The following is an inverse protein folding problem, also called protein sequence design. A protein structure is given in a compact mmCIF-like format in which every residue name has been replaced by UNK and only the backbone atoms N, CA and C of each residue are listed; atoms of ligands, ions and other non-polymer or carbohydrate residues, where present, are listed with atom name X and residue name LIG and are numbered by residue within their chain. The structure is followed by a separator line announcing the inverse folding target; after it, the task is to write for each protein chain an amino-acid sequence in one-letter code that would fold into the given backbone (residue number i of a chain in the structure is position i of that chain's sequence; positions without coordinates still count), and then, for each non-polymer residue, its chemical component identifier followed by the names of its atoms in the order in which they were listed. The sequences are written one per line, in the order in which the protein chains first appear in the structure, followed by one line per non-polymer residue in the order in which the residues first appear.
data_IF_294454330128
#
_entry.id   IF_294454330128
#
_cell.length_a   1.000
_cell.length_b   1.000
_cell.length_c   1.000
_cell.angle_alpha   90.00
_cell.angle_beta   90.00
_cell.angle_gamma   90.00
#
_symmetry.space_group_name_H-M   'P 1'
#
loop_
_entity.id
_entity.type
_entity.pdbx_description
1 polymer ?
2 non-polymer ?
3 water ?
#
# COMPACT_ATOMS: atom_id res chain seq x y z
N UNK A 1 9.32 6.93 -21.10
CA UNK A 1 10.14 7.44 -19.94
C UNK A 1 9.65 7.02 -18.55
N UNK A 2 10.59 6.55 -17.73
CA UNK A 2 10.26 6.05 -16.42
C UNK A 2 11.13 6.71 -15.36
N UNK A 3 10.53 7.49 -14.46
CA UNK A 3 11.23 8.13 -13.31
C UNK A 3 10.76 7.42 -12.08
N UNK A 4 11.37 6.28 -11.81
CA UNK A 4 10.77 5.36 -10.87
C UNK A 4 10.73 5.87 -9.42
N UNK A 5 11.63 6.80 -9.08
CA UNK A 5 11.71 7.31 -7.71
C UNK A 5 10.55 8.24 -7.39
N UNK A 6 10.30 9.22 -8.27
CA UNK A 6 9.21 10.18 -8.06
C UNK A 6 7.88 9.53 -8.20
N UNK A 7 7.75 8.68 -9.21
CA UNK A 7 6.54 7.89 -9.37
C UNK A 7 6.31 7.03 -8.13
N UNK A 8 7.37 6.41 -7.62
CA UNK A 8 7.27 5.53 -6.42
C UNK A 8 6.85 6.30 -5.19
N UNK A 9 7.54 7.39 -4.83
CA UNK A 9 7.13 8.20 -3.69
C UNK A 9 5.70 8.69 -3.85
N UNK A 10 5.33 9.13 -5.06
CA UNK A 10 3.97 9.66 -5.28
C UNK A 10 2.95 8.55 -5.03
N UNK A 11 3.28 7.38 -5.52
CA UNK A 11 2.29 6.29 -5.49
C UNK A 11 2.13 5.72 -4.07
N UNK A 12 3.22 5.62 -3.30
CA UNK A 12 3.08 5.25 -1.88
C UNK A 12 2.30 6.32 -1.09
N UNK A 13 2.55 7.60 -1.37
CA UNK A 13 1.76 8.67 -0.74
C UNK A 13 0.26 8.43 -0.96
N UNK A 14 -0.13 8.14 -2.21
CA UNK A 14 -1.52 7.86 -2.52
C UNK A 14 -2.03 6.60 -1.81
N UNK A 15 -1.31 5.49 -1.87
CA UNK A 15 -1.77 4.24 -1.22
C UNK A 15 -1.97 4.30 0.29
N UNK A 16 -0.96 4.82 1.00
CA UNK A 16 -1.02 5.02 2.47
C UNK A 16 -2.10 6.04 2.87
N UNK A 17 -2.27 7.10 2.07
CA UNK A 17 -3.38 8.07 2.26
C UNK A 17 -4.73 7.48 2.10
N UNK A 18 -4.93 6.62 1.12
CA UNK A 18 -6.18 5.92 0.99
C UNK A 18 -6.43 5.00 2.17
N UNK A 19 -5.41 4.26 2.64
CA UNK A 19 -5.62 3.41 3.79
C UNK A 19 -5.91 4.26 5.05
N UNK A 20 -5.26 5.41 5.21
CA UNK A 20 -5.50 6.28 6.41
C UNK A 20 -6.90 6.86 6.47
N UNK A 21 -7.55 6.96 5.32
CA UNK A 21 -8.88 7.52 5.20
C UNK A 21 -9.94 6.44 5.24
N UNK A 22 -9.50 5.19 5.31
CA UNK A 22 -10.42 4.05 5.23
C UNK A 22 -11.14 3.93 6.57
N UNK A 23 -12.40 3.43 6.57
CA UNK A 23 -13.14 3.29 7.83
C UNK A 23 -12.58 2.23 8.73
N UNK A 24 -12.87 2.39 10.04
CA UNK A 24 -12.56 1.34 11.01
C UNK A 24 -13.55 0.20 10.80
N UNK A 25 -14.80 0.55 10.45
CA UNK A 25 -15.83 -0.41 10.05
C UNK A 25 -16.30 -0.14 8.62
N UNK A 26 -15.62 -0.74 7.64
CA UNK A 26 -15.96 -0.51 6.24
C UNK A 26 -17.22 -1.26 5.85
N UNK A 27 -18.02 -0.69 4.94
CA UNK A 27 -19.16 -1.38 4.33
C UNK A 27 -18.68 -2.52 3.44
N UNK A 28 -19.55 -3.47 3.12
CA UNK A 28 -19.20 -4.58 2.23
C UNK A 28 -18.73 -4.01 0.90
N UNK A 29 -19.34 -2.92 0.47
CA UNK A 29 -18.95 -2.28 -0.79
C UNK A 29 -17.55 -1.68 -0.73
N UNK A 30 -17.24 -1.02 0.37
CA UNK A 30 -15.96 -0.37 0.55
C UNK A 30 -14.88 -1.45 0.54
N UNK A 31 -15.13 -2.58 1.19
CA UNK A 31 -14.17 -3.67 1.17
C UNK A 31 -13.91 -4.18 -0.25
N UNK A 32 -14.96 -4.36 -1.03
CA UNK A 32 -14.80 -4.91 -2.39
C UNK A 32 -14.06 -3.98 -3.36
N UNK A 33 -14.32 -2.68 -3.26
CA UNK A 33 -13.68 -1.73 -4.16
C UNK A 33 -12.24 -1.54 -3.78
N UNK A 34 -11.94 -1.64 -2.50
CA UNK A 34 -10.53 -1.51 -2.09
C UNK A 34 -9.70 -2.70 -2.66
N UNK A 35 -10.23 -3.90 -2.55
CA UNK A 35 -9.57 -5.09 -3.13
C UNK A 35 -9.35 -4.94 -4.64
N UNK A 36 -10.38 -4.51 -5.35
CA UNK A 36 -10.31 -4.32 -6.76
C UNK A 36 -9.37 -3.19 -7.09
N UNK A 37 -9.40 -2.11 -6.31
CA UNK A 37 -8.51 -1.01 -6.57
C UNK A 37 -7.09 -1.51 -6.58
N UNK A 38 -6.77 -2.25 -5.53
CA UNK A 38 -5.41 -2.71 -5.34
C UNK A 38 -4.97 -3.72 -6.43
N UNK A 39 -5.85 -4.62 -6.81
CA UNK A 39 -5.55 -5.54 -7.90
C UNK A 39 -5.28 -4.79 -9.17
N UNK A 40 -6.15 -3.84 -9.51
CA UNK A 40 -5.96 -3.10 -10.76
C UNK A 40 -4.69 -2.28 -10.71
N UNK A 41 -4.45 -1.64 -9.56
CA UNK A 41 -3.23 -0.86 -9.39
C UNK A 41 -2.01 -1.69 -9.76
N UNK A 42 -2.00 -2.92 -9.26
CA UNK A 42 -0.88 -3.83 -9.50
C UNK A 42 -0.78 -4.23 -10.97
N UNK A 43 -1.87 -4.19 -11.72
CA UNK A 43 -1.77 -4.49 -13.14
C UNK A 43 -1.18 -3.34 -13.96
N UNK A 44 -1.59 -2.11 -13.61
CA UNK A 44 -1.32 -0.92 -14.42
C UNK A 44 -0.20 -0.03 -13.92
N UNK A 45 0.40 -0.35 -12.76
CA UNK A 45 1.47 0.49 -12.24
C UNK A 45 2.58 0.62 -13.28
N UNK A 46 2.90 1.84 -13.67
CA UNK A 46 3.77 2.01 -14.82
C UNK A 46 5.24 1.85 -14.58
N UNK A 47 5.67 0.75 -13.95
CA UNK A 47 7.10 0.46 -13.78
C UNK A 47 7.09 -1.05 -13.82
N UNK A 48 7.33 -1.63 -14.99
CA UNK A 48 6.82 -2.98 -15.26
C UNK A 48 7.19 -4.14 -14.30
N UNK A 49 8.45 -4.18 -13.86
CA UNK A 49 8.93 -5.17 -12.87
C UNK A 49 8.41 -4.91 -11.45
N UNK A 50 8.41 -3.63 -11.05
CA UNK A 50 7.68 -3.13 -9.89
C UNK A 50 6.25 -3.74 -9.85
N UNK A 51 5.49 -3.54 -10.92
CA UNK A 51 4.10 -4.03 -11.03
C UNK A 51 3.95 -5.54 -10.77
N UNK A 52 4.71 -6.37 -11.49
CA UNK A 52 4.52 -7.86 -11.40
C UNK A 52 4.76 -8.43 -10.00
N UNK A 53 5.84 -7.97 -9.37
CA UNK A 53 6.14 -8.30 -7.99
C UNK A 53 5.06 -7.95 -7.02
N UNK A 54 4.53 -6.74 -7.14
CA UNK A 54 3.53 -6.26 -6.22
C UNK A 54 2.28 -7.04 -6.49
N UNK A 55 2.03 -7.34 -7.77
CA UNK A 55 0.94 -8.22 -8.14
C UNK A 55 1.11 -9.67 -7.57
N UNK A 56 2.32 -10.23 -7.64
CA UNK A 56 2.53 -11.51 -6.90
C UNK A 56 2.37 -11.33 -5.38
N UNK A 57 2.88 -10.25 -4.81
CA UNK A 57 2.62 -9.97 -3.40
C UNK A 57 1.14 -9.96 -3.01
N UNK A 58 0.32 -9.27 -3.79
CA UNK A 58 -1.11 -9.28 -3.54
C UNK A 58 -1.74 -10.68 -3.62
N UNK A 59 -1.27 -11.51 -4.54
CA UNK A 59 -1.71 -12.93 -4.62
C UNK A 59 -1.21 -13.80 -3.45
N UNK A 60 -0.04 -13.49 -2.90
CA UNK A 60 0.53 -14.31 -1.84
C UNK A 60 0.29 -13.82 -0.42
N UNK A 61 -0.25 -12.61 -0.32
CA UNK A 61 -0.55 -12.02 0.96
C UNK A 61 -1.68 -11.02 0.68
N UNK A 62 -2.90 -11.57 0.59
CA UNK A 62 -4.03 -10.82 0.05
C UNK A 62 -4.32 -9.59 0.90
N UNK A 63 -4.63 -8.46 0.26
CA UNK A 63 -4.96 -7.26 1.04
C UNK A 63 -5.99 -7.52 2.18
N UNK A 64 -5.64 -7.07 3.37
CA UNK A 64 -6.46 -7.20 4.55
C UNK A 64 -7.37 -5.95 4.70
N UNK A 65 -8.60 -6.07 4.24
CA UNK A 65 -9.45 -4.87 4.05
C UNK A 65 -10.58 -4.78 5.07
N UNK A 66 -10.47 -5.54 6.15
CA UNK A 66 -11.54 -5.62 7.14
C UNK A 66 -11.70 -4.36 8.01
N UNK A 67 -10.61 -3.58 8.14
CA UNK A 67 -10.62 -2.33 8.86
C UNK A 67 -9.43 -1.53 8.41
N UNK A 68 -9.48 -0.25 8.73
CA UNK A 68 -8.35 0.65 8.58
C UNK A 68 -7.10 0.10 9.24
N UNK A 69 -7.22 -0.35 10.48
CA UNK A 69 -6.05 -0.81 11.22
C UNK A 69 -5.35 -1.96 10.44
N UNK A 70 -6.14 -2.90 9.92
CA UNK A 70 -5.60 -4.03 9.17
C UNK A 70 -5.05 -3.60 7.82
N UNK A 71 -5.75 -2.70 7.15
CA UNK A 71 -5.36 -2.31 5.82
C UNK A 71 -4.05 -1.50 5.87
N UNK A 72 -3.97 -0.62 6.87
CA UNK A 72 -2.80 0.23 7.06
C UNK A 72 -1.57 -0.62 7.37
N UNK A 73 -1.70 -1.53 8.32
CA UNK A 73 -0.62 -2.51 8.56
C UNK A 73 -0.25 -3.30 7.32
N UNK A 74 -1.25 -3.74 6.55
CA UNK A 74 -0.98 -4.47 5.28
C UNK A 74 -0.16 -3.66 4.31
N UNK A 75 -0.56 -2.42 4.11
CA UNK A 75 0.17 -1.49 3.24
C UNK A 75 1.59 -1.24 3.75
N UNK A 76 1.73 -1.01 5.04
CA UNK A 76 3.04 -0.82 5.64
C UNK A 76 3.95 -2.03 5.34
N UNK A 77 3.43 -3.22 5.49
CA UNK A 77 4.21 -4.42 5.24
C UNK A 77 4.52 -4.65 3.76
N UNK A 78 3.55 -4.36 2.88
CA UNK A 78 3.78 -4.36 1.41
C UNK A 78 4.91 -3.40 1.01
N UNK A 79 4.87 -2.19 1.55
CA UNK A 79 5.94 -1.21 1.33
C UNK A 79 7.29 -1.69 1.90
N UNK A 80 7.28 -2.30 3.07
CA UNK A 80 8.51 -2.85 3.69
C UNK A 80 9.11 -3.99 2.90
N UNK A 81 8.29 -4.73 2.19
CA UNK A 81 8.82 -5.79 1.34
C UNK A 81 9.66 -5.14 0.22
N UNK A 82 9.16 -4.05 -0.33
CA UNK A 82 9.87 -3.33 -1.34
C UNK A 82 11.13 -2.65 -0.78
N UNK A 83 11.04 -2.00 0.40
CA UNK A 83 12.22 -1.49 1.10
C UNK A 83 13.30 -2.58 1.29
N UNK A 84 12.91 -3.77 1.68
CA UNK A 84 13.93 -4.82 1.83
C UNK A 84 14.66 -5.15 0.51
N UNK A 85 13.88 -5.47 -0.53
CA UNK A 85 14.33 -5.62 -1.91
C UNK A 85 15.31 -4.49 -2.35
N UNK A 86 15.09 -3.26 -1.90
CA UNK A 86 15.94 -2.16 -2.34
C UNK A 86 17.02 -1.79 -1.35
N UNK A 87 17.24 -2.59 -0.33
CA UNK A 87 18.21 -2.25 0.73
C UNK A 87 17.99 -0.87 1.39
N UNK A 88 16.72 -0.54 1.65
CA UNK A 88 16.38 0.61 2.45
C UNK A 88 16.01 0.09 3.82
N UNK A 89 16.01 0.99 4.82
CA UNK A 89 15.69 0.55 6.16
C UNK A 89 14.21 0.22 6.32
N UNK A 90 13.92 -0.61 7.30
CA UNK A 90 12.60 -1.02 7.58
C UNK A 90 11.93 0.14 8.27
N UNK A 91 10.67 0.36 7.91
CA UNK A 91 9.75 1.32 8.58
C UNK A 91 9.02 0.62 9.71
N UNK A 92 8.95 1.27 10.87
CA UNK A 92 8.24 0.73 12.02
C UNK A 92 6.73 0.85 11.81
N UNK A 93 6.07 -0.26 11.55
CA UNK A 93 4.65 -0.23 11.27
C UNK A 93 3.80 0.21 12.45
N UNK A 94 4.41 0.27 13.63
CA UNK A 94 3.72 0.76 14.81
C UNK A 94 3.44 2.24 14.69
N UNK A 95 4.15 2.88 13.78
CA UNK A 95 4.07 4.30 13.59
C UNK A 95 3.44 4.72 12.27
N UNK A 96 2.84 3.74 11.61
CA UNK A 96 2.12 3.94 10.37
C UNK A 96 1.01 4.99 10.56
N UNK A 97 0.21 4.89 11.63
CA UNK A 97 -0.89 5.84 11.82
C UNK A 97 -0.41 7.23 12.17
N UNK A 98 0.61 7.32 13.02
CA UNK A 98 1.20 8.61 13.36
C UNK A 98 1.67 9.34 12.08
N UNK A 99 2.26 8.58 11.14
CA UNK A 99 2.83 9.15 9.92
C UNK A 99 1.76 9.49 8.92
N UNK A 100 0.83 8.60 8.68
CA UNK A 100 -0.06 8.72 7.52
C UNK A 100 -1.45 9.16 7.88
N UNK A 101 -1.93 8.75 9.05
CA UNK A 101 -3.25 9.25 9.46
C UNK A 101 -3.17 10.61 10.17
N UNK A 102 -2.24 10.77 11.12
CA UNK A 102 -2.09 12.06 11.83
C UNK A 102 -1.20 13.04 11.10
N UNK A 103 -0.32 12.54 10.22
CA UNK A 103 0.50 13.40 9.35
C UNK A 103 1.82 13.94 9.89
N UNK A 104 2.36 13.33 10.96
CA UNK A 104 3.63 13.75 11.58
C UNK A 104 4.82 13.03 10.96
N UNK A 105 5.57 13.81 10.15
CA UNK A 105 6.86 13.47 9.47
C UNK A 105 6.74 13.11 7.96
X LIG B 1 9.55 5.76 -0.51
X LIG B 1 8.76 5.97 -1.78
X LIG B 1 9.98 4.31 -0.32
X LIG B 1 8.70 6.25 0.73
X LIG B 1 7.95 7.45 0.84
X LIG B 1 7.79 7.76 2.33
X LIG B 1 6.99 6.75 2.90
X LIG B 1 9.06 7.62 3.15
X LIG B 1 9.77 8.81 3.06
X LIG B 1 8.60 7.27 4.56
X LIG B 1 8.17 8.40 5.31
X LIG B 1 7.31 6.52 4.27
X LIG B 1 7.53 5.05 4.39
X LIG B 1 8.67 4.34 4.09
X LIG B 1 8.39 3.01 4.29
X LIG B 1 7.11 2.88 4.72
X LIG B 1 6.34 1.78 5.09
X LIG B 1 6.76 0.46 5.14
X LIG B 1 5.06 2.05 5.46
X LIG B 1 4.54 3.32 5.49
X LIG B 1 5.33 4.37 5.14
X LIG B 1 6.58 4.15 4.76
X LIG B 1 11.50 0.95 -6.99
X LIG B 1 12.51 0.10 -7.39
X LIG B 1 13.63 0.56 -7.60
X LIG B 1 12.27 -1.26 -7.53
X LIG B 1 11.01 -1.79 -7.29
X LIG B 1 10.78 -3.01 -7.42
X LIG B 1 9.99 -0.93 -6.91
X LIG B 1 8.73 -1.43 -6.67
X LIG B 1 7.71 -0.54 -6.34
X LIG B 1 6.44 -1.06 -6.11
X LIG B 1 5.40 -0.18 -5.77
X LIG B 1 4.02 -0.70 -5.51
X LIG B 1 5.64 1.20 -5.61
X LIG B 1 4.51 2.11 -5.23
X LIG B 1 6.92 1.70 -5.81
X LIG B 1 7.96 0.84 -6.17
X LIG B 1 9.27 1.30 -6.35
X LIG B 1 10.25 0.43 -6.77
X LIG B 1 9.84 2.59 -5.77
X LIG B 1 10.34 2.61 -4.33
X LIG B 1 9.45 1.90 -3.55
X LIG B 1 10.43 4.03 -3.77
X LIG B 1 9.22 4.76 -3.88
X LIG B 1 11.47 4.93 -4.45
X LIG B 1 12.71 4.29 -4.48
X LIG B 1 11.55 6.26 -3.70
X LIG B 1 12.08 5.98 -2.41
X LIG B 1 12.05 7.03 -1.22
X LIG B 1 13.25 6.78 -0.36
X LIG B 1 11.97 8.42 -1.74
X LIG B 1 10.78 6.77 -0.34
#
# INVERSE_FOLDING_TARGET
HMDVEQLGRSSWTLLHSVAASYPAQPTDQQKGEMKQFLNIFSHIYPCNWCAKDFEKYIRENAPQVESREELGRWMCEAHNKVNKKLRKPKFDCNFWEKRWKDGWDE
FAD PA O1A O2A O5B C5B C4B O4B C3B O3B C2B O2B C1B N9A C8A N7A C5A C6A N6A N1A C2A N3A C4A N1 C2 O2 N3 C4 O4 C4X N5 C5X C6 C7 C7M C8 C8M C9 C9A N10 C10 C1' C2' O2' C3' O3' C4' O4' C5' O5' P O1P O2P O3P
#
